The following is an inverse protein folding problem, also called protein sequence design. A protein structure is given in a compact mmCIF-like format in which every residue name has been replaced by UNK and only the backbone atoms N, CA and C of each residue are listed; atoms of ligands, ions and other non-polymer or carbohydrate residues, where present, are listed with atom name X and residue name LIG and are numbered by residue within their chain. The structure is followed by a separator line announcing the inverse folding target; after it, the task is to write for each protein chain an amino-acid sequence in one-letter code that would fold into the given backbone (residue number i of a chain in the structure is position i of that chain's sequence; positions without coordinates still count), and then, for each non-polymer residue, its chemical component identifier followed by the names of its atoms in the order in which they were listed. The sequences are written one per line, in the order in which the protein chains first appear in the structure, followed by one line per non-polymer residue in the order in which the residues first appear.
data_IF_495734731161
#
_entry.id   IF_495734731161
#
_cell.length_a   1.000
_cell.length_b   1.000
_cell.length_c   1.000
_cell.angle_alpha   90.00
_cell.angle_beta   90.00
_cell.angle_gamma   90.00
#
_symmetry.space_group_name_H-M   'P 1'
#
loop_
_entity.id
_entity.type
_entity.pdbx_description
1 polymer ?
#
# COMPACT_ATOMS: atom_id res chain seq x y z
N UNK A 1 -9.24 -5.93 21.07
CA UNK A 1 -7.93 -5.94 22.25
C UNK A 1 -7.11 -5.53 21.69
N UNK A 2 -6.72 -4.09 22.08
CA UNK A 2 -5.44 -3.16 21.21
C UNK A 2 -4.33 -4.61 21.94
N UNK A 3 -3.77 -5.20 20.48
CA UNK A 3 -2.81 -5.83 20.95
C UNK A 3 -1.37 -4.84 21.65
N UNK A 4 -0.72 -5.41 22.36
CA UNK A 4 0.20 -4.78 23.12
C UNK A 4 1.56 -4.53 21.99
N UNK A 5 2.12 -3.05 22.19
CA UNK A 5 3.22 -3.05 20.92
C UNK A 5 3.94 -4.32 20.95
N UNK A 6 4.93 -4.67 22.01
CA UNK A 6 5.78 -6.12 22.58
C UNK A 6 4.91 -7.17 21.74
N UNK A 7 3.33 -7.85 22.55
CA UNK A 7 3.09 -8.27 21.80
C UNK A 7 2.96 -9.08 20.24
N UNK A 8 2.51 -7.69 19.64
CA UNK A 8 2.50 -7.52 18.16
C UNK A 8 3.83 -7.35 17.46
N UNK A 9 4.88 -7.47 18.30
CA UNK A 9 6.23 -7.87 17.80
C UNK A 9 6.72 -9.09 17.93
N UNK A 10 6.55 -9.62 19.11
CA UNK A 10 6.52 -11.21 19.59
C UNK A 10 5.85 -12.03 17.92
N UNK A 11 4.94 -11.63 17.69
CA UNK A 11 3.52 -12.47 16.45
C UNK A 11 4.87 -12.01 15.28
N UNK A 12 5.38 -10.65 14.61
CA UNK A 12 5.61 -10.32 13.82
C UNK A 12 7.08 -10.98 14.03
N UNK A 13 8.06 -11.37 14.90
CA UNK A 13 9.66 -11.94 15.01
C UNK A 13 9.51 -13.41 14.65
N UNK A 14 8.18 -14.07 15.31
CA UNK A 14 7.95 -15.69 14.95
C UNK A 14 7.94 -15.27 13.27
N UNK A 15 7.82 -14.74 12.42
CA UNK A 15 7.58 -14.69 10.85
C UNK A 15 8.83 -14.17 10.27
N UNK A 16 9.24 -13.14 11.35
CA UNK A 16 10.74 -12.58 10.13
C UNK A 16 11.95 -13.97 10.75
N UNK A 17 11.66 -14.60 11.73
CA UNK A 17 12.64 -15.63 11.91
C UNK A 17 12.66 -16.59 11.12
N UNK A 18 11.22 -16.81 10.38
CA UNK A 18 11.21 -17.99 9.02
C UNK A 18 11.44 -17.41 7.51
N UNK A 19 11.97 -15.61 7.46
CA UNK A 19 11.97 -15.55 6.58
C UNK A 19 13.88 -15.56 6.73
N UNK A 20 14.37 -15.82 5.77
CA UNK A 20 15.93 -16.16 5.95
C UNK A 20 17.03 -14.89 5.68
N UNK A 21 16.47 -13.65 5.48
CA UNK A 21 17.12 -12.60 5.65
C UNK A 21 16.36 -11.33 6.67
N UNK A 22 17.27 -11.16 7.79
CA UNK A 22 16.90 -10.25 8.84
C UNK A 22 17.95 -8.86 8.61
N UNK A 23 17.57 -8.18 9.25
CA UNK A 23 17.67 -6.75 9.00
C UNK A 23 18.54 -6.84 10.44
N UNK A 24 19.90 -5.85 10.27
CA UNK A 24 20.67 -5.37 11.60
C UNK A 24 19.90 -4.93 12.75
N UNK A 25 18.41 -4.52 12.53
CA UNK A 25 17.53 -4.07 13.41
C UNK A 25 16.71 -5.15 14.03
N UNK A 26 16.14 -6.03 13.03
CA UNK A 26 15.75 -6.91 13.28
C UNK A 26 16.10 -8.05 14.33
N UNK A 27 17.32 -8.36 14.14
CA UNK A 27 18.60 -8.54 15.00
C UNK A 27 18.47 -8.70 15.98
N UNK A 28 18.98 -7.26 16.34
CA UNK A 28 18.94 -6.33 18.03
C UNK A 28 17.74 -7.00 18.66
N UNK A 29 16.74 -6.69 17.64
CA UNK A 29 15.05 -6.93 18.58
C UNK A 29 15.39 -8.68 18.70
N UNK A 30 14.99 -9.43 17.83
CA UNK A 30 16.04 -10.65 18.25
C UNK A 30 16.44 -10.93 19.84
N UNK A 31 17.51 -10.28 19.51
CA UNK A 31 18.39 -10.70 20.87
C UNK A 31 18.27 -10.39 22.15
N UNK A 32 17.39 -8.93 21.89
CA UNK A 32 16.31 -8.20 23.09
C UNK A 32 15.27 -8.79 23.81
N UNK A 33 15.02 -9.53 23.06
CA UNK A 33 13.43 -10.67 23.11
C UNK A 33 13.87 -11.57 23.57
N UNK A 34 15.29 -12.80 23.22
CA UNK A 34 15.71 -13.44 23.64
C UNK A 34 16.42 -13.64 25.00
N UNK A 35 16.54 -12.66 25.68
CA UNK A 35 16.82 -12.09 26.77
C UNK A 35 15.79 -11.20 27.68
N UNK A 36 14.85 -11.41 27.21
CA UNK A 36 13.81 -10.72 28.24
C UNK A 36 13.74 -10.32 29.66
N UNK A 37 14.18 -11.97 29.97
CA UNK A 37 14.13 -12.23 31.72
C UNK A 37 15.49 -11.54 32.60
N UNK A 38 16.40 -10.71 31.69
CA UNK A 38 17.65 -10.05 32.45
C UNK A 38 17.76 -8.82 32.00
N UNK A 39 16.48 -8.27 31.08
CA UNK A 39 16.69 -6.73 30.71
C UNK A 39 16.57 -5.61 31.60
N UNK A 40 17.01 -4.97 31.45
CA UNK A 40 17.23 -3.36 32.12
C UNK A 40 16.42 -2.08 31.75
N UNK A 41 16.05 -1.76 32.65
CA UNK A 41 15.09 -0.69 31.98
C UNK A 41 15.52 -0.01 31.04
N UNK A 42 16.25 0.32 30.53
CA UNK A 42 17.10 1.23 29.17
C UNK A 42 16.81 0.47 28.23
N UNK A 43 16.90 -1.39 28.55
CA UNK A 43 16.97 -2.08 27.20
C UNK A 43 15.29 -2.25 26.73
N UNK A 44 14.50 -2.33 27.72
CA UNK A 44 13.29 -2.04 27.45
C UNK A 44 12.32 -1.15 26.99
N UNK A 45 13.24 0.12 27.00
CA UNK A 45 12.74 1.48 26.61
C UNK A 45 13.22 1.29 25.41
N UNK A 46 14.47 0.68 25.08
CA UNK A 46 15.40 0.73 23.53
C UNK A 46 14.32 -0.25 22.56
N UNK A 47 13.53 -1.54 23.54
CA UNK A 47 13.18 -2.21 22.78
C UNK A 47 11.80 -1.91 22.53
N UNK A 48 10.82 -0.78 22.66
CA UNK A 48 9.42 -0.14 22.70
C UNK A 48 9.82 0.80 21.59
N UNK A 49 10.89 1.30 22.00
CA UNK A 49 11.61 2.64 20.80
C UNK A 49 11.45 1.30 18.81
N UNK A 50 12.35 0.36 19.01
CA UNK A 50 13.13 -0.58 18.06
C UNK A 50 11.27 -0.71 17.34
N UNK A 51 10.71 -1.57 18.52
CA UNK A 51 9.19 -1.80 18.05
C UNK A 51 8.13 -0.70 17.43
N UNK A 52 8.24 0.09 17.97
CA UNK A 52 7.52 1.08 16.97
C UNK A 52 8.30 1.81 16.24
N UNK A 53 9.69 1.50 15.56
CA UNK A 53 10.48 1.87 14.41
C UNK A 53 9.30 1.22 13.16
N UNK A 54 10.22 -0.18 13.97
CA UNK A 54 9.51 -1.32 12.96
C UNK A 54 8.17 -1.37 12.48
N UNK A 55 7.45 -1.09 13.34
CA UNK A 55 5.61 -0.62 13.21
C UNK A 55 5.59 0.06 12.36
N UNK A 56 5.80 1.79 12.00
CA UNK A 56 5.56 2.45 11.58
C UNK A 56 6.45 1.97 10.03
N UNK A 57 7.43 1.85 9.87
CA UNK A 57 7.93 1.48 8.62
C UNK A 57 7.33 0.37 7.98
N UNK A 58 6.51 -0.92 8.61
CA UNK A 58 5.71 -1.37 7.89
C UNK A 58 4.32 -0.99 7.21
N UNK A 59 4.00 0.00 8.58
CA UNK A 59 2.77 1.22 7.73
C UNK A 59 3.39 1.89 6.84
N UNK A 60 4.59 2.99 6.68
CA UNK A 60 4.66 3.47 5.56
C UNK A 60 4.78 2.55 4.20
N UNK A 61 5.38 1.31 4.25
CA UNK A 61 5.39 0.45 2.96
C UNK A 61 3.80 0.01 2.70
N UNK A 62 3.40 -0.18 3.92
CA UNK A 62 1.60 -0.90 3.41
C UNK A 62 1.13 0.74 2.73
N UNK A 63 1.09 1.68 3.23
CA UNK A 63 0.58 3.06 3.07
C UNK A 63 0.50 3.24 1.67
N UNK A 64 2.23 3.01 1.18
CA UNK A 64 2.74 3.76 -0.09
C UNK A 64 2.30 2.70 -1.33
N UNK A 65 2.24 1.13 -0.72
CA UNK A 65 1.38 0.34 -1.96
C UNK A 65 -0.55 0.69 -1.87
N UNK A 66 -0.97 1.28 -1.18
CA UNK A 66 -2.34 1.63 -0.82
C UNK A 66 -2.15 2.50 -1.81
N UNK A 67 -1.54 3.72 -1.93
CA UNK A 67 -1.62 4.76 -2.91
C UNK A 67 -1.00 4.44 -4.04
N UNK A 68 -0.40 3.52 -4.22
CA UNK A 68 -0.01 3.18 -5.50
C UNK A 68 -1.31 2.47 -6.19
N UNK A 69 -1.89 1.40 -5.60
CA UNK A 69 -3.03 0.99 -5.76
C UNK A 69 -4.16 2.16 -6.32
N UNK A 70 -4.30 2.72 -5.05
CA UNK A 70 -5.08 4.06 -5.43
C UNK A 70 -5.67 4.73 -6.68
N UNK A 71 -3.88 5.49 -7.05
CA UNK A 71 -3.35 6.74 -8.33
C UNK A 71 -4.43 5.23 -9.26
N UNK A 72 -3.83 3.78 -9.51
CA UNK A 72 -4.17 3.17 -10.47
C UNK A 72 -5.97 2.84 -10.51
N UNK A 73 -6.46 2.97 -9.72
CA UNK A 73 -7.72 3.04 -10.00
C UNK A 73 -8.43 4.13 -10.31
N UNK A 74 -7.78 5.47 -9.44
CA UNK A 74 -8.56 6.89 -10.25
C UNK A 74 -8.25 6.82 -11.81
N UNK A 75 -6.85 6.47 -12.14
CA UNK A 75 -6.33 6.69 -14.06
C UNK A 75 -7.47 5.72 -14.71
N UNK A 76 -7.74 4.40 -13.93
CA UNK A 76 -8.65 3.90 -14.57
C UNK A 76 -9.58 4.06 -14.89
N UNK A 77 -10.37 4.85 -13.85
CA UNK A 77 -11.71 5.78 -13.49
C UNK A 77 -12.10 7.00 -14.71
N UNK A 78 -10.78 7.66 -14.16
CA UNK A 78 -10.56 9.27 -15.56
C UNK A 78 -10.72 8.81 -16.66
N UNK A 79 -9.70 7.42 -17.53
CA UNK A 79 -9.93 6.61 -18.89
C UNK A 79 -11.31 6.27 -19.02
N UNK A 80 -11.60 5.82 -18.33
CA UNK A 80 -13.85 5.03 -18.42
C UNK A 80 -14.33 6.49 -18.56
N UNK A 81 -14.15 7.28 -17.75
CA UNK A 81 -15.00 8.50 -17.95
C UNK A 81 -14.55 9.68 -19.20
N UNK A 82 -13.40 9.79 -19.58
CA UNK A 82 -13.23 10.00 -20.82
C UNK A 82 -13.64 9.42 -22.33
N UNK A 83 -13.65 8.05 -21.90
CA UNK A 83 -13.95 7.73 -22.97
C UNK A 83 -15.40 7.51 -23.48
N UNK A 84 -16.10 7.38 -21.76
CA UNK A 84 -17.61 7.49 -22.45
C UNK A 84 -18.16 8.98 -22.60
N UNK A 85 -17.63 10.10 -22.17
CA UNK A 85 -17.86 11.60 -22.80
C UNK A 85 -17.48 11.24 -24.17
N UNK A 86 -16.29 10.68 -24.92
CA UNK A 86 -15.90 10.47 -26.04
C UNK A 86 -17.16 9.65 -26.94
N UNK A 87 -17.67 8.54 -26.46
CA UNK A 87 -18.78 8.23 -27.22
C UNK A 87 -20.20 8.93 -26.90
N UNK A 88 -20.33 9.60 -26.00
CA UNK A 88 -21.41 10.50 -26.44
C UNK A 88 -21.24 11.32 -27.19
N UNK A 89 -20.29 12.06 -27.30
CA UNK A 89 -19.90 13.23 -28.50
C UNK A 89 -20.50 12.67 -29.80
N UNK A 90 -19.32 11.15 -30.15
CA UNK A 90 -19.63 10.84 -30.92
C UNK A 90 -21.26 10.66 -31.88
N UNK A 91 -21.89 9.72 -30.43
CA UNK A 91 -23.12 9.58 -31.07
C UNK A 91 -24.18 10.83 -31.13
N UNK A 92 -23.88 11.61 -30.36
CA UNK A 92 -24.68 12.95 -30.52
C UNK A 92 -24.05 13.60 -32.17
N UNK A 93 -22.79 13.55 -32.78
CA UNK A 93 -22.04 14.16 -33.78
C UNK A 93 -23.06 13.04 -34.78
N UNK A 94 -23.29 11.72 -34.90
CA UNK A 94 -24.11 11.07 -35.76
C UNK A 94 -25.82 11.33 -35.74
N UNK A 95 -26.30 11.37 -35.16
CA UNK A 95 -27.17 12.09 -34.96
C UNK A 95 -27.78 13.28 -35.05
N UNK A 96 -26.75 14.28 -35.26
CA UNK A 96 -26.78 15.67 -35.76
C UNK A 96 -26.91 15.05 -37.52
N UNK A 97 -26.27 14.42 -37.70
CA UNK A 97 -25.92 13.80 -39.55
C UNK A 97 -24.68 14.43 -39.88
N UNK A 98 -24.16 14.93 -38.87
CA UNK A 98 -22.52 15.64 -39.61
C UNK A 98 -21.55 14.16 -39.57
N UNK A 99 -21.61 12.91 -38.93
CA UNK A 99 -21.15 11.73 -39.55
C UNK A 99 -21.70 10.88 -40.33
N UNK A 100 -21.29 10.44 -41.78
CA UNK A 100 -21.88 9.88 -42.44
C UNK A 100 -22.02 8.15 -41.88
N UNK A 101 -23.05 7.56 -41.56
CA UNK A 101 -23.12 6.71 -40.89
C UNK A 101 -22.46 5.09 -41.57
N UNK A 102 -22.28 5.44 -42.70
CA UNK A 102 -21.45 4.26 -43.63
C UNK A 102 -19.87 4.17 -43.53
N UNK A 103 -19.75 5.41 -43.37
CA UNK A 103 -18.23 5.59 -44.03
C UNK A 103 -17.68 5.62 -42.57
N UNK A 104 -18.12 6.46 -41.45
CA UNK A 104 -17.69 7.05 -40.03
C UNK A 104 -16.97 8.21 -40.54
N UNK A 105 -16.79 8.78 -41.53
CA UNK A 105 -16.10 10.24 -42.16
C UNK A 105 -17.16 11.71 -41.59
N UNK A 106 -16.44 12.52 -41.18
CA UNK A 106 -17.30 13.98 -40.93
C UNK A 106 -17.79 14.35 -42.68
N UNK A 107 -19.50 14.67 -42.50
CA UNK A 107 -19.97 15.55 -43.22
C UNK A 107 -19.57 16.92 -43.47
N UNK A 108 -18.38 16.81 -43.90
CA UNK A 108 -17.96 18.52 -44.31
C UNK A 108 -18.86 18.89 -45.86
#
# INVERSE_FOLDING_TARGET
MRISNIEWLKKRIGFIRKLGEQTARQRQIIDLLDNEAGLTEQERKLLHVLATAEKNDLQAQESERKQAVQKRIEGKKQRRERNHRLFLAAGLLIEAGLVDTKTGELCY
#
